data_IF_200727396250
#
_entry.id   IF_200727396250
#
_cell.length_a   1.000
_cell.length_b   1.000
_cell.length_c   1.000
_cell.angle_alpha   90.00
_cell.angle_beta   90.00
_cell.angle_gamma   90.00
#
_symmetry.space_group_name_H-M   'P 1'
#
loop_
_entity.id
_entity.type
_entity.pdbx_description
1 polymer ?
#
# COMPACT_ATOMS: atom_id res chain seq x y z
N UNK A 1 -13.08 -1.70 -27.47
CA UNK A 1 -13.33 -1.31 -26.53
C UNK A 1 -11.92 -1.25 -25.79
N UNK A 2 -11.38 -0.07 -25.13
CA UNK A 2 -9.83 -0.26 -24.80
C UNK A 2 -9.45 -1.01 -23.43
N UNK A 3 -9.10 -2.21 -22.97
CA UNK A 3 -8.63 -2.71 -22.07
C UNK A 3 -7.38 -2.95 -21.17
N UNK A 4 -7.15 -2.27 -19.87
CA UNK A 4 -5.91 -2.48 -19.42
C UNK A 4 -5.70 -3.38 -18.52
N UNK A 5 -5.31 -4.23 -18.37
CA UNK A 5 -5.06 -5.03 -16.86
C UNK A 5 -3.79 -4.71 -16.47
N UNK A 6 -3.51 -4.94 -14.98
CA UNK A 6 -2.90 -4.87 -13.66
C UNK A 6 -2.38 -6.27 -13.92
N UNK A 7 -0.45 -6.22 -14.07
CA UNK A 7 -0.12 -7.72 -14.03
C UNK A 7 -0.39 -7.70 -12.29
N UNK A 8 -0.07 -9.58 -11.68
CA UNK A 8 -0.47 -9.28 -10.12
C UNK A 8 1.06 -9.13 -9.13
N UNK A 9 2.18 -8.28 -10.14
CA UNK A 9 3.33 -8.08 -8.92
C UNK A 9 3.39 -6.48 -8.84
N UNK A 10 2.32 -6.04 -9.28
CA UNK A 10 2.32 -4.55 -8.84
C UNK A 10 1.87 -4.11 -7.88
N UNK A 11 2.44 -3.16 -6.99
CA UNK A 11 1.77 -2.47 -5.38
C UNK A 11 0.43 -2.22 -5.51
N UNK A 12 0.04 -1.74 -4.81
CA UNK A 12 -1.25 -0.72 -4.23
C UNK A 12 -0.87 0.48 -4.20
N UNK A 13 -1.83 1.17 -4.68
CA UNK A 13 -1.54 2.91 -4.50
C UNK A 13 -0.99 3.05 -3.16
N UNK A 14 -0.31 3.77 -2.73
CA UNK A 14 0.28 4.39 -1.81
C UNK A 14 1.14 5.31 -1.58
N UNK A 15 0.92 6.17 -0.25
CA UNK A 15 1.78 7.42 -0.67
C UNK A 15 2.40 7.64 0.78
N UNK A 16 3.75 7.94 1.17
CA UNK A 16 4.35 8.52 2.51
C UNK A 16 3.69 10.02 2.74
N UNK A 17 2.95 10.18 4.33
CA UNK A 17 2.76 11.32 4.15
C UNK A 17 4.13 12.14 4.73
N UNK A 18 4.45 13.23 4.27
CA UNK A 18 5.76 13.75 4.83
C UNK A 18 5.37 14.69 6.15
N UNK A 19 6.43 14.72 6.85
CA UNK A 19 6.28 15.71 8.22
C UNK A 19 5.93 16.74 7.66
N UNK A 20 5.09 17.70 8.94
CA UNK A 20 4.81 19.62 8.41
C UNK A 20 6.08 20.09 8.12
N UNK A 21 7.41 19.40 8.68
CA UNK A 21 8.49 20.48 8.39
C UNK A 21 9.19 19.92 7.29
N UNK A 22 8.80 18.86 6.61
CA UNK A 22 9.51 18.24 5.35
C UNK A 22 8.45 18.74 4.28
N UNK A 23 9.33 19.79 3.31
CA UNK A 23 8.92 20.57 2.36
C UNK A 23 9.59 19.34 0.77
N UNK A 24 8.40 19.46 0.61
CA UNK A 24 8.54 18.96 -0.75
C UNK A 24 9.11 17.12 -1.08
N UNK A 25 9.02 16.67 -0.37
CA UNK A 25 9.46 14.57 -0.35
C UNK A 25 8.11 14.14 -0.08
N UNK A 26 7.37 14.30 -1.35
CA UNK A 26 6.00 13.18 -1.92
C UNK A 26 7.11 11.53 -2.02
N UNK A 27 6.76 10.73 -1.78
CA UNK A 27 7.29 9.29 -1.97
C UNK A 27 6.35 8.73 -2.03
N UNK A 28 5.41 8.41 -3.06
CA UNK A 28 4.48 7.04 -3.39
C UNK A 28 4.47 6.38 -4.53
N UNK A 29 3.31 5.69 -4.85
CA UNK A 29 3.26 4.34 -6.06
C UNK A 29 2.09 5.10 -6.77
N UNK A 30 1.35 5.76 -7.73
CA UNK A 30 0.64 6.46 -8.35
C UNK A 30 0.37 5.40 -9.49
N UNK A 31 -0.88 5.49 -9.91
CA UNK A 31 -1.24 4.82 -11.24
C UNK A 31 -1.90 5.73 -12.35
N UNK A 32 -1.52 6.32 -13.66
CA UNK A 32 -1.84 7.38 -14.44
C UNK A 32 -2.43 6.59 -15.75
N UNK A 33 -3.15 6.93 -16.25
CA UNK A 33 -4.37 6.47 -17.18
C UNK A 33 -3.92 7.35 -18.29
N UNK A 34 -2.85 7.38 -19.48
CA UNK A 34 -2.97 8.70 -19.97
C UNK A 34 -3.52 8.37 -21.63
N UNK A 35 -4.28 9.48 -22.16
CA UNK A 35 -4.90 9.19 -23.56
C UNK A 35 -4.21 10.25 -24.35
N UNK A 36 -4.03 10.28 -25.89
CA UNK A 36 -3.68 11.24 -26.51
C UNK A 36 -3.55 10.97 -28.06
N UNK A 37 -3.81 11.95 -28.93
CA UNK A 37 -3.68 12.12 -30.21
C UNK A 37 -2.73 12.65 -30.77
N UNK A 38 -2.42 11.86 -32.10
CA UNK A 38 -1.28 11.93 -32.44
C UNK A 38 -0.98 11.64 -33.96
N UNK A 39 -0.48 12.27 -35.11
CA UNK A 39 -0.54 11.90 -36.60
C UNK A 39 0.30 10.64 -37.05
N UNK A 40 1.86 11.33 -36.17
CA UNK A 40 2.95 10.07 -36.16
C UNK A 40 2.97 9.88 -34.83
N UNK A 41 3.26 8.48 -34.29
CA UNK A 41 3.58 7.98 -33.56
C UNK A 41 4.81 8.33 -32.95
N UNK A 42 5.82 8.26 -33.18
CA UNK A 42 7.23 8.75 -32.87
C UNK A 42 7.49 10.46 -32.72
N UNK A 43 6.70 11.13 -33.04
CA UNK A 43 6.04 12.39 -32.18
C UNK A 43 5.79 12.83 -30.81
N UNK A 44 6.74 13.86 -30.68
CA UNK A 44 6.67 14.00 -28.94
C UNK A 44 5.21 14.45 -28.89
N UNK A 45 4.08 13.78 -28.15
CA UNK A 45 3.43 13.93 -27.61
C UNK A 45 2.49 15.79 -26.89
N UNK A 46 2.12 16.77 -27.52
CA UNK A 46 1.71 18.23 -27.31
C UNK A 46 0.89 17.79 -25.94
N UNK A 47 0.72 19.15 -24.87
CA UNK A 47 0.34 18.22 -23.78
C UNK A 47 -1.52 18.89 -23.82
N UNK A 48 -1.52 19.50 -24.88
CA UNK A 48 -3.02 19.82 -25.24
C UNK A 48 -3.78 18.91 -25.43
N UNK A 49 -2.92 18.11 -26.52
CA UNK A 49 -3.69 16.81 -27.11
C UNK A 49 -3.79 15.63 -26.22
N UNK A 50 -3.55 15.27 -24.98
CA UNK A 50 -3.44 14.58 -23.95
C UNK A 50 -4.06 14.82 -22.98
N UNK A 51 -4.99 13.67 -22.24
CA UNK A 51 -5.89 13.83 -21.34
C UNK A 51 -4.90 12.68 -20.21
N UNK A 52 -4.93 13.22 -18.87
CA UNK A 52 -4.59 12.05 -17.73
C UNK A 52 -5.51 12.28 -16.58
N UNK A 53 -5.53 11.39 -16.19
CA UNK A 53 -6.15 10.06 -15.29
C UNK A 53 -5.67 9.10 -14.40
N UNK A 54 -5.28 10.60 -12.73
CA UNK A 54 -4.98 9.81 -11.63
C UNK A 54 -5.84 8.59 -11.65
N UNK A 55 -5.28 7.23 -10.98
CA UNK A 55 -6.54 6.05 -10.73
C UNK A 55 -5.80 5.41 -9.37
N UNK A 56 -6.25 4.77 -9.36
CA UNK A 56 -5.68 4.10 -7.39
C UNK A 56 -6.27 2.19 -7.65
N UNK A 57 -4.80 1.43 -7.49
CA UNK A 57 -4.97 -0.07 -7.11
C UNK A 57 -5.31 -0.26 -5.71
N UNK A 58 -6.76 -0.69 -5.45
CA UNK A 58 -6.64 -0.32 -4.11
C UNK A 58 -6.79 -1.76 -3.36
N UNK A 59 -6.79 -2.33 -2.35
CA UNK A 59 -6.70 -3.36 -1.67
C UNK A 59 -7.68 -4.07 -0.89
N UNK A 60 -8.78 -4.75 -0.69
CA UNK A 60 -10.02 -5.25 0.54
C UNK A 60 -9.33 -6.02 1.01
N UNK A 61 -9.82 -6.53 2.06
CA UNK A 61 -9.87 -6.96 3.05
C UNK A 61 -10.32 -8.54 2.65
N UNK A 62 -9.52 -9.53 2.42
CA UNK A 62 -10.24 -10.86 2.20
C UNK A 62 -11.16 -11.39 2.53
N UNK A 63 -12.41 -11.85 1.85
CA UNK A 63 -13.33 -12.55 2.56
C UNK A 63 -13.94 -13.45 3.83
N UNK A 64 -12.20 -14.34 4.01
CA UNK A 64 -12.06 -15.14 5.22
C UNK A 64 -10.82 -14.61 5.81
N UNK A 65 -11.40 -14.30 6.78
CA UNK A 65 -9.93 -14.06 7.83
C UNK A 65 -9.76 -14.90 8.47
N UNK A 66 -8.10 -14.57 8.61
CA UNK A 66 -7.12 -15.73 9.42
C UNK A 66 -7.72 -15.94 10.62
N UNK A 67 -6.11 -16.67 11.54
CA UNK A 67 -6.48 -16.91 13.30
C UNK A 67 -6.65 -15.28 13.67
N UNK A 68 -6.62 -15.73 15.02
CA UNK A 68 -6.71 -14.97 15.99
C UNK A 68 -5.20 -14.46 16.40
N UNK A 69 -4.77 -13.28 15.79
CA UNK A 69 -3.31 -13.22 16.16
C UNK A 69 -3.56 -13.08 17.95
N UNK A 70 -2.30 -13.97 18.22
CA UNK A 70 -1.59 -14.14 19.17
C UNK A 70 -0.17 -14.41 19.57
N UNK A 71 0.31 -14.19 20.82
CA UNK A 71 1.75 -14.02 20.87
C UNK A 71 1.58 -14.50 22.35
N UNK A 72 2.89 -14.97 22.75
CA UNK A 72 3.36 -14.87 24.02
C UNK A 72 5.02 -14.85 24.70
N UNK A 73 5.20 -14.80 25.13
CA UNK A 73 7.21 -14.88 25.21
C UNK A 73 7.26 -14.89 27.10
N UNK A 74 8.44 -15.34 27.42
CA UNK A 74 9.15 -15.78 29.25
C UNK A 74 10.16 -14.93 28.87
N UNK A 75 10.67 -14.18 30.04
CA UNK A 75 11.68 -13.43 30.35
C UNK A 75 12.36 -14.06 32.24
N UNK A 76 13.25 -14.43 31.69
CA UNK A 76 14.48 -14.46 32.68
C UNK A 76 15.04 -13.56 32.83
N UNK A 77 15.41 -12.91 34.41
CA UNK A 77 15.75 -11.95 34.42
C UNK A 77 17.26 -12.28 35.55
N UNK A 78 18.89 -12.03 35.45
CA UNK A 78 19.43 -12.18 35.94
C UNK A 78 19.24 -12.61 37.48
N UNK A 79 18.75 -11.42 38.19
CA UNK A 79 18.45 -11.29 39.59
C UNK A 79 17.28 -12.36 40.31
N UNK A 80 16.41 -12.60 39.14
CA UNK A 80 15.11 -13.41 39.26
C UNK A 80 15.53 -15.02 39.41
N UNK A 81 15.37 -16.07 40.03
CA UNK A 81 14.97 -16.95 39.90
C UNK A 81 13.48 -17.24 39.01
N UNK A 82 12.32 -16.34 39.10
CA UNK A 82 11.20 -16.78 38.56
C UNK A 82 10.64 -16.13 37.17
N UNK A 83 10.14 -16.65 36.36
CA UNK A 83 10.15 -16.38 35.35
C UNK A 83 9.02 -14.88 35.52
N UNK A 84 8.96 -14.07 33.97
CA UNK A 84 7.68 -13.37 34.09
C UNK A 84 7.25 -13.63 32.25
N UNK A 85 6.35 -14.56 32.80
CA UNK A 85 5.30 -14.71 31.56
C UNK A 85 4.49 -13.56 31.25
N UNK A 86 4.09 -13.47 29.95
CA UNK A 86 3.37 -12.28 29.02
C UNK A 86 2.57 -12.56 27.89
N UNK A 87 1.26 -12.69 27.46
CA UNK A 87 0.39 -13.15 26.27
C UNK A 87 -0.20 -11.95 25.93
N UNK A 88 -0.15 -11.53 24.62
CA UNK A 88 -1.26 -10.51 23.93
C UNK A 88 -1.60 -11.41 23.12
N UNK A 89 -3.12 -10.93 23.01
CA UNK A 89 -4.45 -11.12 21.81
C UNK A 89 -4.54 -10.03 20.99
N UNK A 90 -5.16 -10.55 20.05
CA UNK A 90 -5.80 -9.39 19.09
C UNK A 90 -7.30 -9.81 18.81
N UNK A 91 -8.22 -9.17 18.44
CA UNK A 91 -9.62 -10.11 18.54
C UNK A 91 -10.06 -10.71 16.84
N UNK A 92 -9.13 -9.88 15.72
CA UNK A 92 -9.29 -10.36 14.45
C UNK A 92 -8.01 -9.79 13.92
N UNK A 93 -6.91 -10.34 13.00
CA UNK A 93 -6.37 -10.63 12.20
C UNK A 93 -6.30 -9.19 11.33
N UNK A 94 -7.36 -8.91 10.82
CA UNK A 94 -7.53 -7.54 9.88
C UNK A 94 -8.67 -7.26 10.15
N UNK A 95 -8.38 -5.64 10.10
CA UNK A 95 -9.32 -4.56 10.68
C UNK A 95 -9.21 -3.96 9.43
N UNK A 96 -10.89 -3.53 9.54
CA UNK A 96 -11.56 -2.72 8.10
C UNK A 96 -11.78 -1.40 9.02
N UNK A 97 -11.04 -0.35 8.42
CA UNK A 97 -11.60 1.30 8.89
C UNK A 97 -12.58 2.19 8.41
#
# INVERSE_FOLDING_TARGET
MWNLWFPNYLPCSVCLQPAPHEVEKCCGVDFEVKAFSTEDPEEKILKKHSVRLLIRKVQYAPEVAGPQPHTETTWQFFLSKKPLHLQACLSKEVRCS
#
